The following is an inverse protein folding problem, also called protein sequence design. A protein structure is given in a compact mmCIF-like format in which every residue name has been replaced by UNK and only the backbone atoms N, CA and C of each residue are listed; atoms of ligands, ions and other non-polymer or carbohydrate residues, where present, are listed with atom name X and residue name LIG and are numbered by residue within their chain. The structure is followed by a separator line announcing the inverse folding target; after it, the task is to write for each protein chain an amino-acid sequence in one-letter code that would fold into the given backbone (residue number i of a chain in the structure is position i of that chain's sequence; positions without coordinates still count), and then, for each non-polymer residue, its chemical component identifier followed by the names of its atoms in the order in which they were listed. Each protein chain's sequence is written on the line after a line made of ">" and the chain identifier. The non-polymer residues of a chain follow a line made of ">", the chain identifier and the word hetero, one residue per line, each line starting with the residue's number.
data_IF_133450817824
#
_entry.id   IF_133450817824
#
_cell.length_a   1.000
_cell.length_b   1.000
_cell.length_c   1.000
_cell.angle_alpha   90.00
_cell.angle_beta   90.00
_cell.angle_gamma   90.00
#
_symmetry.space_group_name_H-M   'P 1'
#
loop_
_entity.id
_entity.type
_entity.pdbx_description
1 polymer ?
#
# COMPACT_ATOMS: atom_id res chain seq x y z
N UNK A 1 -5.25 -55.71 -55.40
CA UNK A 1 -5.86 -54.65 -55.59
C UNK A 1 -5.41 -53.82 -53.71
N UNK A 2 -5.09 -52.89 -54.58
CA UNK A 2 -4.32 -51.91 -52.91
C UNK A 2 -5.46 -50.70 -52.89
N UNK A 3 -6.30 -51.03 -52.16
CA UNK A 3 -7.68 -50.31 -51.95
C UNK A 3 -6.85 -48.67 -50.79
N UNK A 4 -6.32 -47.89 -51.99
CA UNK A 4 -6.20 -46.67 -51.29
C UNK A 4 -7.39 -45.42 -50.75
N UNK A 5 -7.67 -45.63 -49.93
CA UNK A 5 -8.48 -45.09 -48.87
C UNK A 5 -7.94 -44.44 -48.45
N UNK A 6 -8.11 -43.05 -48.68
CA UNK A 6 -7.64 -41.94 -48.42
C UNK A 6 -8.40 -41.75 -47.15
N UNK A 7 -8.21 -42.51 -45.89
CA UNK A 7 -8.48 -42.13 -44.65
C UNK A 7 -8.03 -40.93 -44.19
N UNK A 8 -8.89 -39.79 -44.28
CA UNK A 8 -8.43 -38.30 -43.46
C UNK A 8 -8.36 -38.80 -41.91
N UNK A 9 -7.58 -38.96 -42.04
CA UNK A 9 -6.85 -38.54 -40.20
C UNK A 9 -7.89 -38.07 -39.67
N UNK A 10 -7.77 -38.07 -38.47
CA UNK A 10 -8.80 -37.31 -37.80
C UNK A 10 -7.88 -36.61 -37.18
N UNK A 11 -8.32 -34.74 -36.66
CA UNK A 11 -7.67 -33.71 -35.88
C UNK A 11 -7.61 -34.53 -34.21
N UNK A 12 -5.76 -34.35 -33.86
CA UNK A 12 -6.03 -35.22 -32.72
C UNK A 12 -5.79 -33.58 -31.71
N UNK A 13 -6.33 -33.62 -30.75
CA UNK A 13 -6.58 -32.58 -30.08
C UNK A 13 -5.38 -32.88 -28.59
N UNK A 14 -4.24 -33.59 -28.83
CA UNK A 14 -4.03 -34.26 -27.85
C UNK A 14 -2.52 -33.16 -26.93
N UNK A 15 -2.09 -32.04 -28.38
CA UNK A 15 -1.45 -31.42 -27.55
C UNK A 15 -2.24 -30.26 -26.93
N UNK A 16 -2.97 -29.57 -27.42
CA UNK A 16 -3.53 -28.44 -26.70
C UNK A 16 -4.26 -29.06 -25.01
N UNK A 17 -4.96 -30.58 -25.35
CA UNK A 17 -5.17 -31.22 -23.91
C UNK A 17 -4.01 -31.17 -22.69
N UNK A 18 -2.96 -31.65 -23.21
CA UNK A 18 -1.91 -31.71 -22.31
C UNK A 18 -1.41 -29.92 -21.90
N UNK A 19 -1.66 -28.74 -22.67
CA UNK A 19 -1.43 -27.68 -22.18
C UNK A 19 -2.58 -27.12 -21.30
N UNK A 20 -3.71 -27.15 -21.48
CA UNK A 20 -4.96 -27.77 -20.36
C UNK A 20 -4.86 -28.41 -19.37
N UNK A 21 -3.77 -29.17 -19.63
CA UNK A 21 -3.68 -30.01 -17.86
C UNK A 21 -2.69 -29.55 -17.18
N UNK A 22 -1.42 -28.94 -18.04
CA UNK A 22 -0.77 -28.02 -17.18
C UNK A 22 -1.07 -27.14 -16.90
N UNK A 23 -2.04 -26.22 -17.02
CA UNK A 23 -2.10 -24.72 -17.15
C UNK A 23 -3.40 -24.28 -16.57
N UNK A 24 -3.98 -24.98 -16.57
CA UNK A 24 -5.75 -25.08 -16.51
C UNK A 24 -6.68 -26.24 -15.97
N UNK A 25 -6.61 -26.36 -14.70
CA UNK A 25 -7.09 -27.23 -13.66
C UNK A 25 -6.84 -28.42 -13.70
N UNK A 26 -6.24 -28.81 -13.21
CA UNK A 26 -5.38 -30.61 -13.48
C UNK A 26 -7.16 -31.74 -13.66
N UNK A 27 -8.42 -31.21 -13.26
CA UNK A 27 -9.10 -32.49 -12.97
C UNK A 27 -9.44 -32.84 -14.62
N UNK A 28 -10.26 -31.36 -15.05
CA UNK A 28 -10.21 -31.68 -16.68
C UNK A 28 -9.29 -31.87 -17.08
N UNK A 29 -8.62 -30.78 -17.62
CA UNK A 29 -7.67 -31.18 -18.30
C UNK A 29 -6.81 -32.83 -18.12
N UNK A 30 -7.03 -33.46 -17.00
CA UNK A 30 -6.98 -34.82 -16.96
C UNK A 30 -7.61 -35.50 -18.02
N UNK A 31 -8.74 -35.51 -18.07
CA UNK A 31 -10.35 -35.36 -18.24
C UNK A 31 -10.15 -35.51 -20.09
N UNK A 32 -9.11 -34.66 -20.46
CA UNK A 32 -9.06 -34.07 -22.21
C UNK A 32 -8.20 -34.92 -22.40
N UNK A 33 -6.68 -35.31 -21.79
CA UNK A 33 -6.02 -36.28 -22.13
C UNK A 33 -6.74 -37.00 -22.38
N UNK A 34 -7.18 -37.96 -21.39
CA UNK A 34 -8.04 -39.00 -21.69
C UNK A 34 -8.62 -39.35 -22.91
N UNK A 35 -9.34 -38.43 -22.78
CA UNK A 35 -10.61 -38.79 -24.40
C UNK A 35 -9.24 -38.15 -25.45
N UNK A 36 -8.13 -37.63 -25.67
CA UNK A 36 -7.97 -37.29 -26.73
C UNK A 36 -7.05 -38.36 -26.25
N UNK A 37 -6.40 -39.55 -25.84
CA UNK A 37 -5.78 -40.64 -25.81
C UNK A 37 -6.68 -41.79 -26.36
N UNK A 38 -7.68 -41.75 -25.91
CA UNK A 38 -8.64 -42.53 -26.48
C UNK A 38 -8.61 -42.31 -28.33
N UNK A 39 -9.18 -41.39 -28.34
CA UNK A 39 -9.21 -40.50 -30.23
C UNK A 39 -7.92 -41.32 -30.88
N UNK A 40 -6.38 -41.32 -30.30
CA UNK A 40 -5.70 -41.64 -30.99
C UNK A 40 -5.61 -43.37 -31.30
N UNK A 41 -5.93 -43.72 -30.34
CA UNK A 41 -5.83 -45.24 -29.98
C UNK A 41 -6.60 -45.61 -31.31
N UNK A 42 -8.41 -45.41 -31.54
CA UNK A 42 -9.34 -45.11 -32.23
C UNK A 42 -9.13 -45.21 -34.23
N UNK A 43 -8.04 -44.24 -33.84
CA UNK A 43 -7.39 -44.42 -35.14
C UNK A 43 -6.64 -44.97 -35.33
N UNK A 44 -5.37 -45.72 -34.65
CA UNK A 44 -4.59 -46.68 -34.76
C UNK A 44 -5.65 -47.73 -35.41
N UNK A 45 -6.90 -48.01 -34.74
CA UNK A 45 -7.36 -49.29 -34.85
C UNK A 45 -8.20 -48.61 -36.26
N UNK A 46 -8.20 -48.18 -36.67
CA UNK A 46 -9.21 -47.81 -38.27
C UNK A 46 -10.38 -47.26 -37.68
N UNK A 47 -10.89 -47.48 -36.48
CA UNK A 47 -12.24 -47.12 -36.07
C UNK A 47 -12.65 -45.68 -36.24
N UNK A 48 -12.96 -45.35 -37.33
CA UNK A 48 -12.82 -43.28 -37.66
C UNK A 48 -14.19 -43.01 -37.38
N UNK A 49 -15.22 -43.85 -36.83
CA UNK A 49 -16.47 -43.04 -35.96
C UNK A 49 -16.42 -43.26 -34.73
N UNK A 50 -16.16 -43.85 -34.13
CA UNK A 50 -15.72 -43.76 -32.93
C UNK A 50 -14.20 -42.79 -32.98
N UNK A 51 -13.46 -42.71 -33.47
CA UNK A 51 -12.25 -41.59 -32.85
C UNK A 51 -12.51 -40.18 -33.12
N UNK A 52 -13.65 -39.93 -34.45
CA UNK A 52 -14.33 -38.63 -34.35
C UNK A 52 -15.23 -38.22 -33.23
N UNK A 53 -15.91 -39.04 -32.39
CA UNK A 53 -16.52 -39.02 -30.64
C UNK A 53 -15.74 -38.37 -29.90
N UNK A 54 -14.85 -39.60 -29.71
CA UNK A 54 -13.91 -39.19 -28.84
C UNK A 54 -13.06 -37.82 -28.57
N UNK A 55 -12.46 -36.89 -30.17
CA UNK A 55 -11.96 -36.25 -30.18
C UNK A 55 -12.78 -35.02 -29.92
N UNK A 56 -14.20 -34.78 -30.57
CA UNK A 56 -15.11 -33.85 -29.98
C UNK A 56 -15.53 -33.71 -28.84
N UNK A 57 -15.55 -34.77 -27.81
CA UNK A 57 -15.19 -34.46 -26.26
C UNK A 57 -14.47 -34.35 -25.77
N UNK A 58 -12.98 -34.44 -26.51
CA UNK A 58 -11.51 -33.76 -25.88
C UNK A 58 -12.07 -32.35 -26.12
N UNK A 59 -11.93 -31.66 -27.65
CA UNK A 59 -12.38 -30.61 -28.14
C UNK A 59 -13.11 -29.75 -26.92
N UNK A 60 -14.13 -30.20 -26.92
CA UNK A 60 -15.41 -29.49 -25.67
C UNK A 60 -14.45 -29.34 -24.72
N UNK A 61 -13.96 -30.54 -23.60
CA UNK A 61 -13.24 -30.06 -22.41
C UNK A 61 -12.23 -29.54 -22.68
N UNK A 62 -11.07 -28.86 -23.52
CA UNK A 62 -9.97 -28.40 -24.09
C UNK A 62 -10.81 -26.86 -24.14
N UNK A 63 -11.96 -26.65 -24.97
CA UNK A 63 -12.39 -25.31 -24.91
C UNK A 63 -12.56 -24.51 -23.38
N UNK A 64 -13.44 -25.52 -22.72
CA UNK A 64 -14.24 -24.91 -21.35
C UNK A 64 -12.50 -24.75 -20.33
N UNK A 65 -11.68 -25.55 -20.56
CA UNK A 65 -10.92 -25.67 -19.49
C UNK A 65 -10.00 -24.17 -19.92
N UNK A 66 -9.93 -23.64 -21.25
CA UNK A 66 -8.61 -22.66 -21.61
C UNK A 66 -10.07 -21.28 -20.95
N UNK A 67 -11.03 -21.71 -21.41
CA UNK A 67 -12.07 -20.26 -21.26
C UNK A 67 -12.08 -20.21 -19.32
N UNK A 68 -12.15 -21.13 -18.87
CA UNK A 68 -12.29 -20.66 -17.03
C UNK A 68 -10.78 -20.28 -16.88
N UNK A 69 -9.61 -20.87 -17.34
CA UNK A 69 -8.68 -20.69 -17.40
C UNK A 69 -8.45 -18.83 -17.27
N UNK A 70 -8.53 -18.53 -18.57
CA UNK A 70 -8.69 -17.24 -18.75
C UNK A 70 -9.41 -15.88 -18.29
N UNK A 71 -10.57 -16.60 -17.59
CA UNK A 71 -11.59 -15.98 -16.89
C UNK A 71 -10.78 -15.77 -15.22
N UNK A 72 -9.94 -16.49 -14.75
CA UNK A 72 -9.60 -16.67 -13.29
C UNK A 72 -8.01 -16.48 -13.23
N UNK A 73 -7.17 -15.98 -14.68
CA UNK A 73 -5.95 -15.46 -14.65
C UNK A 73 -6.76 -13.76 -14.59
N UNK A 74 -7.89 -13.23 -15.72
CA UNK A 74 -8.12 -12.24 -15.88
C UNK A 74 -8.77 -11.76 -14.01
N UNK A 75 -9.72 -12.34 -13.34
CA UNK A 75 -10.26 -11.85 -12.09
C UNK A 75 -8.86 -11.80 -11.30
N UNK A 76 -7.96 -12.78 -11.41
CA UNK A 76 -6.89 -12.68 -10.27
C UNK A 76 -5.96 -11.71 -10.36
N UNK A 77 -5.90 -10.80 -11.79
CA UNK A 77 -4.99 -10.01 -12.32
C UNK A 77 -5.61 -8.64 -11.19
N UNK A 78 -7.16 -8.60 -11.59
CA UNK A 78 -7.84 -7.15 -11.57
C UNK A 78 -8.31 -7.38 -9.62
N UNK A 79 -8.29 -8.41 -9.14
CA UNK A 79 -8.51 -8.68 -7.93
C UNK A 79 -6.72 -8.46 -6.93
N UNK A 80 -5.89 -8.90 -7.76
CA UNK A 80 -4.74 -8.40 -6.69
C UNK A 80 -4.45 -6.49 -7.08
N UNK A 81 -4.46 -6.31 -8.75
CA UNK A 81 -4.69 -4.99 -8.63
C UNK A 81 -5.63 -4.27 -7.73
N UNK A 82 -6.79 -4.49 -7.43
CA UNK A 82 -7.69 -4.23 -7.17
C UNK A 82 -7.01 -4.02 -5.39
N UNK A 83 -6.74 -4.97 -4.61
CA UNK A 83 -6.19 -4.95 -3.29
C UNK A 83 -4.89 -4.15 -2.97
N UNK A 84 -4.01 -4.45 -4.17
CA UNK A 84 -2.86 -3.26 -3.92
C UNK A 84 -3.14 -1.88 -4.13
N UNK A 85 -3.97 -1.67 -4.95
CA UNK A 85 -4.76 0.06 -5.12
C UNK A 85 -5.07 0.03 -3.80
N UNK A 86 -5.79 -0.46 -3.39
CA UNK A 86 -7.02 -0.48 -1.71
C UNK A 86 -5.94 -0.73 -0.63
N UNK A 87 -4.66 -0.99 -0.58
CA UNK A 87 -3.89 -0.84 0.18
C UNK A 87 -2.82 0.35 0.54
N UNK A 88 -2.42 0.77 -0.95
CA UNK A 88 -2.08 1.89 -1.17
C UNK A 88 -2.58 3.56 -1.03
N UNK A 89 -4.08 3.22 -0.92
CA UNK A 89 -4.88 4.13 -0.89
C UNK A 89 -5.20 4.02 1.24
N UNK A 90 -5.30 3.36 1.59
CA UNK A 90 -5.19 3.53 2.97
C UNK A 90 -4.20 4.27 3.85
N UNK A 91 -2.97 3.52 3.13
CA UNK A 91 -1.43 4.01 3.28
C UNK A 91 -1.46 5.80 3.27
N UNK A 92 -2.03 6.10 1.88
CA UNK A 92 -1.85 7.57 1.55
C UNK A 92 -3.02 8.46 2.55
N UNK A 93 -4.08 7.34 2.52
CA UNK A 93 -4.87 8.36 3.66
C UNK A 93 -4.43 8.89 5.47
N UNK A 94 -4.06 7.32 5.85
CA UNK A 94 -3.09 7.52 6.95
C UNK A 94 -2.11 8.42 7.30
N UNK A 95 -1.17 8.71 6.04
CA UNK A 95 -0.13 9.40 6.05
C UNK A 95 -0.45 10.94 6.04
N UNK A 96 -1.38 10.73 4.94
CA UNK A 96 -2.28 12.45 4.75
C UNK A 96 -3.07 13.42 6.41
N UNK A 97 -3.88 12.01 6.72
CA UNK A 97 -4.33 12.58 8.73
C UNK A 97 -2.92 12.69 9.44
N UNK A 98 -2.12 11.97 9.40
CA UNK A 98 -0.66 12.56 10.28
C UNK A 98 -0.18 14.16 9.72
N UNK A 99 -0.10 14.19 8.66
CA UNK A 99 0.79 15.19 8.03
C UNK A 99 -0.68 16.56 8.53
N UNK A 100 -1.89 16.30 8.41
CA UNK A 100 -2.80 17.52 8.67
C UNK A 100 -3.02 17.25 10.13
N UNK A 101 -2.75 16.32 10.95
CA UNK A 101 -2.84 16.58 12.29
C UNK A 101 -1.48 17.45 12.66
N UNK A 102 -0.21 17.62 12.09
CA UNK A 102 0.65 18.14 12.19
C UNK A 102 0.64 19.62 12.36
N UNK A 103 -0.08 19.80 10.79
CA UNK A 103 -0.56 21.07 10.42
C UNK A 103 -1.28 21.74 11.65
N UNK A 104 -2.58 21.07 12.01
CA UNK A 104 -3.09 21.58 12.99
C UNK A 104 -2.76 21.88 13.95
N UNK A 105 -1.77 21.12 14.73
CA UNK A 105 -0.75 21.58 15.64
C UNK A 105 -0.15 22.33 15.62
N UNK A 106 0.55 23.20 14.77
CA UNK A 106 1.69 23.86 14.69
C UNK A 106 0.24 25.29 14.54
N UNK A 107 -0.46 25.23 14.13
CA UNK A 107 -1.81 26.57 13.96
C UNK A 107 -2.53 26.25 15.66
N UNK A 108 -1.59 25.98 16.32
CA UNK A 108 -2.43 25.99 17.83
C UNK A 108 -4.11 25.20 17.74
N UNK A 109 -4.25 24.29 17.09
CA UNK A 109 -5.73 23.46 16.75
C UNK A 109 -5.65 22.40 17.42
N UNK A 110 -5.42 21.99 18.80
CA UNK A 110 -4.63 20.87 19.31
C UNK A 110 -5.73 19.84 19.49
N UNK A 111 -7.17 20.55 19.86
CA UNK A 111 -7.81 19.59 19.91
C UNK A 111 -8.27 18.72 18.78
N UNK A 112 -8.42 19.66 17.43
CA UNK A 112 -8.47 18.96 16.08
C UNK A 112 -7.58 18.21 15.29
N UNK A 113 -6.25 18.96 16.01
CA UNK A 113 -4.75 17.64 15.41
C UNK A 113 -4.51 15.85 16.65
N UNK A 114 -5.50 16.20 17.67
CA UNK A 114 -5.29 15.07 18.72
C UNK A 114 -6.40 14.25 17.55
N UNK A 115 -7.71 14.89 17.60
CA UNK A 115 -8.75 14.06 16.69
C UNK A 115 -7.95 13.35 15.15
N UNK A 116 -7.60 14.42 14.36
CA UNK A 116 -7.03 14.07 13.21
C UNK A 116 -6.05 12.88 13.17
N UNK A 117 -5.34 12.90 14.36
CA UNK A 117 -4.48 11.57 14.77
C UNK A 117 -4.42 9.99 14.89
N UNK A 118 -5.67 10.51 15.93
CA UNK A 118 -7.01 9.37 16.23
C UNK A 118 -7.39 8.56 15.45
N UNK A 119 -8.10 9.45 14.28
CA UNK A 119 -8.51 8.96 12.69
C UNK A 119 -6.91 8.14 12.11
N UNK A 120 -6.29 9.17 12.01
CA UNK A 120 -4.82 8.48 11.47
C UNK A 120 -4.46 6.61 12.00
N UNK A 121 -4.45 6.11 13.07
CA UNK A 121 -4.45 5.37 14.14
C UNK A 121 -5.82 4.54 13.87
N UNK A 122 -6.60 4.64 13.80
CA UNK A 122 -7.92 3.79 13.13
C UNK A 122 -7.87 3.22 11.56
N UNK A 123 -6.97 3.76 11.25
CA UNK A 123 -6.03 3.14 10.02
C UNK A 123 -5.69 2.39 9.93
N UNK A 124 -4.26 3.11 10.65
CA UNK A 124 -2.93 2.07 11.50
C UNK A 124 -2.87 2.30 12.48
N UNK A 125 -3.20 2.09 13.74
CA UNK A 125 -2.61 1.30 14.41
C UNK A 125 -1.26 1.62 15.14
N UNK A 126 -0.17 1.42 14.23
CA UNK A 126 0.80 1.24 14.84
C UNK A 126 1.74 2.34 13.89
N UNK A 127 0.86 3.54 12.95
CA UNK A 127 1.73 4.61 12.38
C UNK A 127 2.22 5.78 13.50
N UNK A 128 3.99 5.65 13.12
CA UNK A 128 4.44 7.09 13.73
C UNK A 128 3.61 8.52 13.17
N UNK A 129 3.59 9.08 14.28
CA UNK A 129 2.49 10.24 14.59
C UNK A 129 3.66 11.60 13.68
N UNK A 130 4.63 11.46 14.20
CA UNK A 130 5.93 12.52 13.86
C UNK A 130 6.65 11.67 13.60
N UNK A 131 6.87 11.23 12.01
CA UNK A 131 7.69 11.08 11.01
C UNK A 131 9.12 11.78 11.25
N UNK A 132 9.63 12.73 11.69
CA UNK A 132 10.34 13.86 11.39
C UNK A 132 11.32 13.53 12.61
N UNK A 133 11.16 12.67 13.56
CA UNK A 133 12.13 11.73 14.85
C UNK A 133 12.47 10.70 14.12
N UNK A 134 13.45 10.23 14.72
CA UNK A 134 13.87 8.57 15.00
C UNK A 134 12.82 8.11 15.83
N UNK A 135 12.80 8.43 16.87
CA UNK A 135 11.56 7.69 17.64
C UNK A 135 10.06 7.49 17.19
N UNK A 136 9.86 6.65 17.05
CA UNK A 136 8.06 6.57 16.75
C UNK A 136 7.88 6.98 18.19
N UNK A 137 6.21 7.92 17.51
CA UNK A 137 5.54 8.29 18.53
C UNK A 137 4.26 8.27 18.38
N UNK A 138 3.65 7.52 19.58
CA UNK A 138 2.07 7.06 18.67
C UNK A 138 1.10 7.88 19.71
N UNK A 139 1.75 8.78 20.65
CA UNK A 139 0.50 9.17 21.24
C UNK A 139 0.06 10.58 20.80
N UNK A 140 -1.24 10.55 20.49
CA UNK A 140 -1.73 12.03 19.64
C UNK A 140 -1.41 13.46 20.70
N UNK A 141 -1.75 13.12 22.08
CA UNK A 141 -1.51 14.48 23.12
C UNK A 141 -0.03 14.66 23.18
N UNK A 142 0.82 14.09 22.90
CA UNK A 142 2.20 14.37 23.43
C UNK A 142 2.72 14.84 22.24
N UNK A 143 2.26 14.44 20.70
CA UNK A 143 2.75 14.72 19.14
C UNK A 143 2.23 16.34 19.45
N UNK A 144 0.97 16.17 19.15
CA UNK A 144 -0.21 17.72 19.28
C UNK A 144 0.83 18.65 20.00
N UNK A 145 0.71 18.40 20.95
CA UNK A 145 1.64 19.77 21.97
C UNK A 145 2.45 19.93 21.44
N UNK A 146 3.45 18.76 21.39
CA UNK A 146 5.24 18.85 21.10
C UNK A 146 5.35 19.94 19.77
N UNK A 147 4.58 19.67 18.72
CA UNK A 147 4.48 20.29 17.61
C UNK A 147 3.89 21.34 17.88
N UNK A 148 2.88 22.00 18.05
CA UNK A 148 3.14 23.22 18.58
C UNK A 148 3.23 24.37 19.45
N UNK A 149 4.26 23.32 20.50
CA UNK A 149 4.99 24.26 21.64
C UNK A 149 6.55 24.34 20.25
N UNK A 150 6.88 23.33 19.72
CA UNK A 150 7.72 23.94 18.73
C UNK A 150 7.57 25.10 17.40
N UNK A 151 6.35 25.16 17.30
CA UNK A 151 6.04 26.44 16.41
C UNK A 151 5.94 27.83 17.48
N UNK A 152 5.54 27.31 18.44
CA UNK A 152 5.45 28.93 19.31
C UNK A 152 7.28 29.45 19.57
N UNK A 153 8.34 28.10 19.62
CA UNK A 153 9.72 28.65 19.88
C UNK A 153 9.61 29.03 18.32
N UNK A 154 9.56 28.37 17.30
CA UNK A 154 10.00 29.33 15.94
C UNK A 154 9.32 30.98 16.10
N UNK A 155 8.61 31.04 16.31
CA UNK A 155 7.37 31.96 16.32
C UNK A 155 8.12 33.16 17.14
N UNK A 156 8.61 32.87 18.45
CA UNK A 156 9.60 33.52 19.93
C UNK A 156 10.75 33.92 18.90
N UNK A 157 11.77 32.87 18.34
CA UNK A 157 12.88 33.07 17.90
C UNK A 157 12.64 33.92 16.87
N UNK A 158 11.54 34.40 15.54
CA UNK A 158 11.35 35.32 15.24
C UNK A 158 11.24 37.25 15.67
N UNK A 159 10.59 36.83 17.17
CA UNK A 159 10.15 37.63 17.47
C UNK A 159 11.68 38.48 17.73
N UNK A 160 12.12 37.70 18.64
CA UNK A 160 13.52 37.86 19.19
C UNK A 160 14.48 38.52 18.38
N UNK A 161 14.73 38.17 16.93
CA UNK A 161 15.57 38.11 15.45
C UNK A 161 14.67 39.49 15.67
N UNK A 162 13.66 40.34 15.55
CA UNK A 162 13.19 41.41 15.10
C UNK A 162 13.33 42.21 16.50
N UNK A 163 13.79 41.91 17.63
CA UNK A 163 14.02 42.64 18.30
C UNK A 163 12.72 43.13 19.71
N UNK A 164 11.53 42.26 19.28
CA UNK A 164 10.79 42.22 19.77
C UNK A 164 10.38 41.73 21.36
N UNK A 165 11.29 41.98 22.09
CA UNK A 165 11.90 40.88 23.41
C UNK A 165 10.46 40.74 24.03
N UNK A 166 9.78 41.38 24.34
CA UNK A 166 8.87 41.42 25.74
C UNK A 166 7.70 40.63 24.79
N UNK A 167 7.53 40.71 23.24
CA UNK A 167 6.78 39.29 22.65
C UNK A 167 7.14 38.33 22.65
N UNK A 168 9.01 38.05 21.87
CA UNK A 168 9.19 36.69 22.30
C UNK A 168 9.47 35.84 23.60
N UNK A 169 9.87 36.39 24.84
CA UNK A 169 9.14 36.14 26.01
C UNK A 169 7.88 35.37 26.34
N UNK A 170 7.08 36.12 25.87
CA UNK A 170 5.79 35.89 26.11
C UNK A 170 5.30 34.29 25.27
N UNK A 171 5.87 34.47 24.03
CA UNK A 171 5.78 33.11 22.94
C UNK A 171 6.32 32.04 23.76
N UNK A 172 7.75 32.28 24.00
CA UNK A 172 8.37 31.20 24.60
C UNK A 172 7.48 30.50 25.76
N UNK A 173 6.94 31.33 26.59
CA UNK A 173 6.36 31.02 27.86
C UNK A 173 5.12 30.12 27.55
N UNK A 174 4.01 30.45 26.58
CA UNK A 174 3.64 29.37 25.71
C UNK A 174 3.87 28.38 25.31
N UNK A 175 4.50 28.61 24.71
CA UNK A 175 5.58 26.51 24.34
C UNK A 175 5.60 26.30 25.52
N UNK A 176 6.24 26.89 26.66
CA UNK A 176 6.37 25.83 27.70
C UNK A 176 5.14 25.67 28.29
N UNK A 177 4.01 26.09 28.57
CA UNK A 177 2.67 26.05 28.72
C UNK A 177 2.37 24.40 28.29
N UNK A 178 2.70 24.47 26.50
CA UNK A 178 2.50 23.36 25.88
C UNK A 178 3.53 22.29 26.43
N UNK A 179 4.20 22.17 26.51
CA UNK A 179 5.78 21.49 26.67
C UNK A 179 6.57 22.20 27.53
N UNK A 180 6.46 21.56 28.94
CA UNK A 180 7.15 22.38 30.39
C UNK A 180 9.04 22.16 29.80
N UNK A 181 9.24 20.97 29.27
CA UNK A 181 10.57 20.29 28.98
C UNK A 181 11.31 21.01 27.32
N UNK A 182 10.66 21.55 26.95
CA UNK A 182 11.21 22.30 25.71
C UNK A 182 12.10 23.00 25.66
N UNK A 183 13.29 22.70 24.36
CA UNK A 183 14.47 23.45 24.30
C UNK A 183 14.07 24.63 23.43
N UNK A 184 13.90 25.65 23.68
CA UNK A 184 13.76 27.19 23.81
C UNK A 184 14.32 27.57 22.37
N UNK A 185 15.81 26.99 22.29
CA UNK A 185 16.68 27.30 21.36
C UNK A 185 17.36 26.10 20.78
N UNK A 186 16.48 25.71 19.66
CA UNK A 186 17.10 24.00 19.55
C UNK A 186 18.42 24.13 18.02
N UNK A 187 19.14 25.88 18.29
CA UNK A 187 20.31 25.57 17.30
C UNK A 187 21.75 25.64 18.25
N UNK A 188 21.55 25.49 19.38
CA UNK A 188 22.38 25.17 20.22
C UNK A 188 22.75 23.56 20.44
N UNK A 189 23.78 23.74 21.00
CA UNK A 189 23.85 22.01 21.43
C UNK A 189 23.19 21.34 22.80
N UNK A 190 23.44 22.60 23.36
CA UNK A 190 22.76 22.84 24.86
C UNK A 190 21.43 23.00 24.99
N UNK A 191 20.55 22.58 25.79
CA UNK A 191 19.51 22.77 25.96
C UNK A 191 18.91 24.36 26.81
N UNK A 192 18.25 24.90 25.71
CA UNK A 192 17.80 26.48 26.95
C UNK A 192 16.76 26.47 26.99
N UNK A 193 16.45 26.25 28.27
CA UNK A 193 14.85 26.35 28.97
C UNK A 193 14.20 27.92 29.54
N UNK A 194 15.35 28.41 29.44
CA UNK A 194 15.16 30.17 30.16
C UNK A 194 14.83 31.27 29.09
N UNK A 195 13.63 31.60 28.58
CA UNK A 195 13.14 32.54 27.88
C UNK A 195 14.16 33.82 27.71
N UNK A 196 14.39 34.57 28.92
CA UNK A 196 15.49 35.51 28.57
C UNK A 196 16.72 35.23 28.08
N UNK A 197 17.05 34.14 28.42
CA UNK A 197 18.73 34.04 28.17
C UNK A 197 18.30 33.21 26.37
N UNK A 198 17.51 32.91 26.02
CA UNK A 198 17.34 32.85 24.86
C UNK A 198 17.26 33.82 24.13
N UNK A 199 16.05 35.03 24.55
CA UNK A 199 16.11 36.15 23.89
C UNK A 199 17.27 37.00 23.50
N UNK A 200 18.47 37.21 24.80
CA UNK A 200 19.52 37.89 24.53
C UNK A 200 20.72 37.02 23.38
N UNK A 201 20.86 35.75 23.52
CA UNK A 201 21.22 35.24 22.62
C UNK A 201 20.77 35.20 20.99
N UNK A 202 19.75 35.76 20.61
CA UNK A 202 19.11 35.64 19.09
C UNK A 202 18.57 37.53 19.12
N UNK A 203 18.82 38.36 19.93
CA UNK A 203 18.87 39.57 19.85
C UNK A 203 19.50 40.44 18.82
N UNK A 204 19.33 41.05 18.15
CA UNK A 204 19.94 41.79 17.00
C UNK A 204 21.68 42.72 18.25
N UNK A 205 22.45 42.69 17.79
CA UNK A 205 23.31 42.53 18.60
C UNK A 205 23.77 41.72 19.53
N UNK A 206 23.72 40.54 19.55
CA UNK A 206 24.21 39.42 20.25
C UNK A 206 25.56 38.48 19.73
N UNK A 207 26.06 39.53 18.79
CA UNK A 207 27.47 38.29 18.26
C UNK A 207 28.10 39.67 18.14
#
# INVERSE_FOLDING_TARGET
>A
MINNSKHKTQKTYLVPAILVALFAFLPVGIFAVKYALEAENFNKAGNFYEAHNAAKKAKKLSIIGASIASIIYLVGITGWTYLSVNSYRQNLATLTKVNQGGILAKEGKIKEAISTYQEAQKLNYDIDLNPRTKEIDKDPKIVAHLLAAQAKVQEGAMLAEKGKIKEAISTYQEAQKLNYDIDLNPRTKEIDKDPRTVVQQLAPGSK
#
